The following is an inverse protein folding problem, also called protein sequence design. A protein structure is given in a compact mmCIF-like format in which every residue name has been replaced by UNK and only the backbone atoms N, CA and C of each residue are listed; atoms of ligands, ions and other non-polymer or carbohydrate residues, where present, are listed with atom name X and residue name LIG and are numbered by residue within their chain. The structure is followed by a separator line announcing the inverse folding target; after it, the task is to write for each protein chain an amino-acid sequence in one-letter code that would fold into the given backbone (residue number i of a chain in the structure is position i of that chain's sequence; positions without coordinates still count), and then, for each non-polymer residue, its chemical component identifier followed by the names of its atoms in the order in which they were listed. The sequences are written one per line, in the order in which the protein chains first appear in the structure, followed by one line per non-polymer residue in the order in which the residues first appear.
data_IF_442018067086
#
_entry.id   IF_442018067086
#
_cell.length_a   1.000
_cell.length_b   1.000
_cell.length_c   1.000
_cell.angle_alpha   90.00
_cell.angle_beta   90.00
_cell.angle_gamma   90.00
#
_symmetry.space_group_name_H-M   'P 1'
#
loop_
_entity.id
_entity.type
_entity.pdbx_description
1 polymer ?
#
# COMPACT_ATOMS: atom_id res chain seq x y z
N UNK A 1 -5.97 -32.19 -32.06
CA UNK A 1 -5.90 -32.30 -30.78
C UNK A 1 -5.86 -30.92 -29.99
N UNK A 2 -6.81 -29.66 -30.61
CA UNK A 2 -6.93 -28.62 -29.94
C UNK A 2 -6.59 -28.57 -28.25
N UNK A 3 -5.21 -28.50 -27.98
CA UNK A 3 -5.26 -28.15 -26.19
C UNK A 3 -5.70 -26.83 -25.69
N UNK A 4 -6.53 -26.72 -25.04
CA UNK A 4 -7.04 -26.34 -23.84
C UNK A 4 -7.08 -24.34 -24.52
N UNK A 5 -7.56 -23.70 -25.06
CA UNK A 5 -7.52 -22.84 -26.01
C UNK A 5 -6.96 -21.70 -24.79
N UNK A 6 -6.88 -20.46 -24.81
CA UNK A 6 -6.39 -19.20 -23.52
C UNK A 6 -7.84 -19.07 -23.25
N UNK A 7 -8.84 -18.89 -23.64
CA UNK A 7 -10.42 -19.04 -22.94
C UNK A 7 -10.48 -20.06 -21.71
N UNK A 8 -9.72 -21.10 -21.65
CA UNK A 8 -9.97 -22.21 -21.01
C UNK A 8 -9.22 -21.77 -19.38
N UNK A 9 -8.05 -21.18 -19.42
CA UNK A 9 -7.31 -20.80 -18.64
C UNK A 9 -7.53 -19.40 -17.94
N UNK A 10 -8.31 -18.77 -18.37
CA UNK A 10 -9.26 -17.70 -18.05
C UNK A 10 -10.31 -18.18 -17.19
N UNK A 11 -11.33 -19.08 -17.70
CA UNK A 11 -12.78 -20.00 -16.35
C UNK A 11 -11.90 -20.40 -15.43
N UNK A 12 -10.87 -21.17 -15.81
CA UNK A 12 -10.31 -21.56 -14.26
C UNK A 12 -9.78 -21.07 -13.34
N UNK A 13 -8.96 -19.37 -13.94
CA UNK A 13 -8.45 -18.40 -12.91
C UNK A 13 -10.02 -18.16 -12.34
N UNK A 14 -11.15 -17.77 -12.75
CA UNK A 14 -12.19 -17.52 -11.87
C UNK A 14 -12.70 -18.36 -11.41
N UNK A 15 -12.95 -19.28 -11.67
CA UNK A 15 -13.02 -20.42 -10.20
C UNK A 15 -12.16 -20.26 -9.37
N UNK A 16 -10.96 -20.68 -9.56
CA UNK A 16 -10.09 -20.39 -8.42
C UNK A 16 -10.31 -19.09 -6.86
N UNK A 17 -10.14 -17.99 -8.52
CA UNK A 17 -10.68 -16.84 -7.38
C UNK A 17 -12.38 -16.75 -6.61
N UNK A 18 -13.40 -17.37 -7.12
CA UNK A 18 -14.73 -17.56 -6.32
C UNK A 18 -14.52 -18.94 -5.54
N UNK A 19 -13.55 -19.76 -5.63
CA UNK A 19 -13.28 -21.27 -4.54
C UNK A 19 -12.59 -20.39 -3.29
N UNK A 20 -11.96 -19.13 -3.57
CA UNK A 20 -10.78 -19.26 -2.69
C UNK A 20 -11.09 -18.01 -1.85
N UNK A 21 -12.06 -17.03 -2.70
CA UNK A 21 -12.42 -15.57 -2.42
C UNK A 21 -11.54 -14.46 -2.71
N UNK A 22 -12.21 -13.01 -2.62
CA UNK A 22 -10.97 -12.39 -2.91
C UNK A 22 -10.33 -12.07 -1.68
N UNK A 23 -10.61 -12.50 -0.47
CA UNK A 23 -9.81 -12.00 0.80
C UNK A 23 -8.56 -12.78 1.06
N UNK A 24 -8.81 -14.39 0.80
CA UNK A 24 -7.52 -14.93 0.99
C UNK A 24 -6.62 -14.98 0.33
N UNK A 25 -7.03 -14.77 -1.47
CA UNK A 25 -5.89 -14.81 -2.31
C UNK A 25 -5.21 -13.63 -2.50
N UNK A 26 -5.41 -12.79 -2.22
CA UNK A 26 -5.05 -11.48 -1.44
C UNK A 26 -3.79 -11.31 -0.58
N UNK A 27 -3.74 -11.82 0.71
CA UNK A 27 -2.68 -12.19 1.46
C UNK A 27 -2.16 -13.24 1.15
N UNK A 28 -2.42 -14.22 0.09
CA UNK A 28 -1.06 -15.39 -0.08
C UNK A 28 -0.40 -14.68 -1.15
N UNK A 29 -1.35 -14.03 -2.17
CA UNK A 29 -0.54 -13.30 -3.14
C UNK A 29 0.27 -12.66 -3.01
N UNK A 30 0.60 -11.78 -1.44
CA UNK A 30 1.14 -10.52 -0.96
C UNK A 30 2.80 -11.74 -0.87
N UNK A 31 2.19 -12.72 0.15
CA UNK A 31 3.44 -13.52 1.15
C UNK A 31 4.14 -13.83 -0.07
N UNK A 32 3.79 -14.59 -1.13
CA UNK A 32 4.51 -15.19 -2.55
C UNK A 32 5.15 -13.88 -3.11
N UNK A 33 4.71 -12.88 -3.19
CA UNK A 33 5.15 -11.92 -4.10
C UNK A 33 6.45 -11.24 -3.53
N UNK A 34 6.28 -11.18 -1.66
CA UNK A 34 7.31 -10.66 -1.51
C UNK A 34 8.46 -11.85 -1.02
N UNK A 35 8.07 -12.79 -0.74
CA UNK A 35 9.03 -14.41 -1.32
C UNK A 35 9.75 -14.56 -2.58
N UNK A 36 9.29 -13.94 -3.50
CA UNK A 36 9.94 -14.08 -5.21
C UNK A 36 10.37 -12.74 -5.48
N UNK A 37 10.23 -11.58 -4.60
CA UNK A 37 10.65 -10.21 -4.78
C UNK A 37 12.34 -10.39 -4.11
N UNK A 38 12.28 -11.08 -2.83
CA UNK A 38 13.52 -10.92 -2.24
C UNK A 38 14.00 -12.36 -2.57
N UNK A 39 13.95 -13.01 -3.39
CA UNK A 39 15.17 -14.20 -3.66
C UNK A 39 15.46 -13.47 -4.99
N UNK A 40 14.58 -12.78 -6.02
CA UNK A 40 14.86 -12.24 -7.14
C UNK A 40 16.13 -11.35 -6.87
N UNK A 41 15.79 -10.54 -5.93
CA UNK A 41 16.85 -9.50 -5.01
C UNK A 41 17.85 -10.21 -4.61
N UNK A 42 17.85 -11.27 -3.92
CA UNK A 42 18.73 -11.96 -3.56
C UNK A 42 20.03 -12.64 -4.37
N UNK A 43 19.38 -13.29 -5.56
CA UNK A 43 20.42 -13.38 -6.90
C UNK A 43 20.63 -12.21 -7.60
N UNK A 44 19.58 -10.88 -7.70
CA UNK A 44 20.38 -9.61 -8.55
C UNK A 44 21.74 -9.05 -7.15
N UNK A 45 21.33 -9.11 -6.28
CA UNK A 45 22.14 -8.05 -5.44
C UNK A 45 23.76 -8.92 -5.22
N UNK A 46 23.65 -10.06 -5.81
CA UNK A 46 24.84 -11.11 -6.72
C UNK A 46 25.88 -10.34 -7.97
N UNK A 47 25.10 -9.95 -9.14
CA UNK A 47 25.46 -9.68 -10.19
C UNK A 47 24.94 -7.81 -10.56
N UNK A 48 24.13 -7.20 -9.62
CA UNK A 48 24.06 -6.06 -10.12
C UNK A 48 23.76 -4.99 -8.69
N UNK A 49 24.11 -3.61 -8.73
CA UNK A 49 24.42 -2.56 -7.58
C UNK A 49 22.88 -2.84 -7.05
N UNK A 50 22.79 -1.67 -6.07
CA UNK A 50 21.34 -1.80 -5.59
C UNK A 50 20.50 -0.55 -6.41
N UNK A 51 19.63 -1.03 -7.03
CA UNK A 51 18.29 -0.27 -7.09
C UNK A 51 16.89 -0.41 -6.65
N UNK A 52 16.97 0.43 -5.81
CA UNK A 52 15.92 0.93 -5.23
C UNK A 52 14.25 0.41 -5.62
N UNK A 53 13.94 0.09 -4.72
CA UNK A 53 12.64 -0.71 -5.22
C UNK A 53 11.71 0.05 -4.48
N UNK A 54 10.89 0.97 -5.49
CA UNK A 54 9.97 1.52 -5.89
C UNK A 54 8.69 2.03 -4.61
N UNK A 55 8.66 2.83 -4.06
CA UNK A 55 7.57 3.49 -3.02
C UNK A 55 6.15 2.98 -3.42
N UNK A 56 5.45 1.73 -3.04
CA UNK A 56 4.32 1.41 -3.08
C UNK A 56 3.84 0.96 -1.42
N UNK A 57 4.82 0.71 -0.32
CA UNK A 57 4.49 0.84 1.16
C UNK A 57 5.21 2.69 1.59
N UNK A 58 4.39 3.38 1.50
CA UNK A 58 4.28 4.83 2.16
C UNK A 58 3.07 5.91 1.26
N UNK A 59 1.91 4.96 2.04
CA UNK A 59 1.06 5.86 2.40
C UNK A 59 0.33 5.16 4.07
N UNK A 60 1.04 6.01 4.58
CA UNK A 60 0.60 6.21 6.43
C UNK A 60 -0.68 6.50 6.23
N UNK A 61 -2.32 5.50 6.25
CA UNK A 61 -3.45 6.18 6.48
C UNK A 61 -2.89 6.72 7.95
N UNK A 62 -2.88 8.40 7.81
CA UNK A 62 -3.06 9.15 8.52
C UNK A 62 -4.38 9.43 8.91
N UNK A 63 -5.22 8.73 9.75
CA UNK A 63 -5.94 8.74 11.06
C UNK A 63 -5.54 9.80 12.02
N UNK A 64 -5.37 11.40 11.41
CA UNK A 64 -5.15 12.44 12.29
C UNK A 64 -6.61 12.53 12.98
N UNK A 65 -6.77 12.70 14.28
CA UNK A 65 -8.09 13.08 15.05
C UNK A 65 -8.18 14.45 14.62
N UNK A 66 -9.25 15.11 13.52
CA UNK A 66 -9.27 16.63 13.12
C UNK A 66 -9.87 16.86 14.60
N UNK A 67 -8.68 17.53 15.51
CA UNK A 67 -9.33 18.06 16.78
C UNK A 67 -8.09 18.72 17.66
N UNK A 68 -7.71 20.24 16.81
CA UNK A 68 -7.02 21.04 17.03
C UNK A 68 -6.86 22.22 16.41
N UNK A 69 -8.23 22.67 15.30
CA UNK A 69 -8.26 23.89 14.92
C UNK A 69 -9.35 24.40 14.92
N UNK A 70 -10.31 24.36 16.13
CA UNK A 70 -11.42 25.04 16.26
C UNK A 70 -11.26 25.15 18.05
N UNK A 71 -10.58 26.24 18.73
CA UNK A 71 -11.01 26.81 20.09
C UNK A 71 -10.28 28.08 20.41
N UNK A 72 -8.93 27.89 20.31
CA UNK A 72 -8.18 28.42 21.49
C UNK A 72 -7.15 29.68 20.95
N UNK A 73 -7.82 30.05 19.61
CA UNK A 73 -7.01 31.38 19.33
C UNK A 73 -8.06 32.07 18.81
N UNK A 74 -9.59 32.46 19.55
CA UNK A 74 -10.35 33.85 19.15
C UNK A 74 -10.56 34.11 20.72
N UNK A 75 -9.90 35.05 21.03
CA UNK A 75 -10.34 36.39 22.50
C UNK A 75 -9.73 35.71 23.71
N UNK A 76 -9.22 36.50 24.68
CA UNK A 76 -9.22 38.04 24.86
C UNK A 76 -8.46 38.64 24.11
N UNK A 77 -8.70 40.02 24.12
CA UNK A 77 -7.89 41.34 24.20
C UNK A 77 -8.31 41.79 25.69
N UNK A 78 -7.58 42.07 26.82
CA UNK A 78 -7.86 43.95 26.73
C UNK A 78 -5.94 43.95 27.33
N UNK A 79 -5.65 45.53 26.81
CA UNK A 79 -4.40 46.04 27.90
C UNK A 79 -2.97 45.90 27.14
N UNK A 80 -2.92 47.18 26.31
CA UNK A 80 -1.81 47.79 26.18
C UNK A 80 -2.10 49.10 25.64
N UNK A 81 -2.50 50.20 26.60
CA UNK A 81 -2.60 51.50 25.88
C UNK A 81 -1.89 52.41 26.29
N UNK A 82 -0.48 52.40 26.40
CA UNK A 82 0.39 53.78 26.91
C UNK A 82 1.47 53.92 25.65
N UNK A 83 1.41 54.86 24.49
CA UNK A 83 2.26 55.30 24.21
C UNK A 83 2.53 56.94 25.02
N UNK A 84 3.67 57.18 25.33
CA UNK A 84 4.78 58.06 26.09
C UNK A 84 4.75 59.40 24.59
#
# INVERSE_FOLDING_TARGET
MGGFSLIHWLIVGIIILLLFGRGRFSDMMGDVAKGLKSFKKGLADEDEAPKAQSRIDALPHQDRPVERTIEAERAPAPEERRPD
#
